data_IF_660788150054
#
_entry.id   IF_660788150054
#
_cell.length_a   1.000
_cell.length_b   1.000
_cell.length_c   1.000
_cell.angle_alpha   90.00
_cell.angle_beta   90.00
_cell.angle_gamma   90.00
#
_symmetry.space_group_name_H-M   'P 1'
#
loop_
_entity.id
_entity.type
_entity.pdbx_description
1 polymer ?
#
# COMPACT_ATOMS: atom_id res chain seq x y z
N UNK A 1 -3.66 -9.82 -25.26
CA UNK A 1 -3.38 -8.52 -24.53
C UNK A 1 -4.30 -8.51 -23.10
N UNK A 2 -3.16 -8.71 -22.11
CA UNK A 2 -3.53 -8.73 -20.83
C UNK A 2 -4.45 -7.05 -20.78
N UNK A 3 -5.63 -7.03 -20.37
CA UNK A 3 -6.44 -5.39 -20.22
C UNK A 3 -5.95 -4.78 -18.72
N UNK A 4 -6.32 -3.67 -18.56
CA UNK A 4 -5.73 -2.86 -17.58
C UNK A 4 -5.93 -4.10 -16.48
N UNK A 5 -5.00 -3.90 -15.08
CA UNK A 5 -4.72 -4.16 -14.07
C UNK A 5 -6.72 -3.89 -13.54
N UNK A 6 -7.43 -4.81 -12.92
CA UNK A 6 -8.55 -3.97 -12.24
C UNK A 6 -8.27 -3.24 -11.31
N UNK A 7 -8.60 -2.07 -11.11
CA UNK A 7 -8.45 -1.53 -9.87
C UNK A 7 -8.80 -1.87 -8.54
N UNK A 8 -8.05 -1.95 -7.51
CA UNK A 8 -8.41 -2.28 -6.02
C UNK A 8 -9.61 -2.13 -5.57
N UNK A 9 -9.88 -3.01 -4.60
CA UNK A 9 -11.32 -3.16 -4.03
C UNK A 9 -11.60 -1.64 -3.32
N UNK A 10 -10.67 -1.34 -2.44
CA UNK A 10 -10.47 -0.78 -2.07
C UNK A 10 -10.96 1.14 -2.50
N UNK A 11 -10.62 1.31 -3.48
CA UNK A 11 -10.71 1.69 -4.52
C UNK A 11 -11.98 2.08 -5.08
N UNK A 12 -12.76 0.83 -5.25
CA UNK A 12 -13.94 1.00 -5.85
C UNK A 12 -14.99 0.84 -4.72
N UNK A 13 -14.64 0.70 -3.72
CA UNK A 13 -15.77 0.94 -2.34
C UNK A 13 -15.81 2.68 -2.64
N UNK A 14 -14.47 3.60 -2.26
CA UNK A 14 -14.49 5.10 -2.32
C UNK A 14 -15.17 5.48 -3.27
N UNK A 15 -14.49 5.05 -5.04
CA UNK A 15 -15.70 5.73 -5.86
C UNK A 15 -16.84 5.28 -5.55
N UNK A 16 -17.60 4.15 -4.29
CA UNK A 16 -18.95 4.22 -4.57
C UNK A 16 -19.46 2.64 -5.73
N UNK A 17 -18.52 2.09 -5.85
CA UNK A 17 -18.49 0.75 -7.07
C UNK A 17 -19.49 1.12 -8.10
N UNK A 18 -19.54 2.29 -9.08
CA UNK A 18 -20.23 3.25 -10.18
C UNK A 18 -20.83 1.31 -10.78
N UNK A 19 -20.52 0.59 -11.17
CA UNK A 19 -20.47 -0.58 -11.80
C UNK A 19 -21.41 -1.71 -11.52
N UNK A 20 -21.91 -1.35 -9.75
CA UNK A 20 -22.64 -2.15 -9.09
C UNK A 20 -21.97 -3.99 -9.36
N UNK A 21 -21.32 -4.45 -9.66
CA UNK A 21 -20.62 -5.40 -9.55
C UNK A 21 -20.23 -5.89 -8.42
N UNK A 22 -20.54 -7.31 -7.71
CA UNK A 22 -20.27 -7.59 -6.86
C UNK A 22 -18.51 -7.44 -6.62
N UNK A 23 -18.12 -6.82 -5.42
CA UNK A 23 -16.52 -6.72 -4.85
C UNK A 23 -15.56 -7.80 -4.26
N UNK A 24 -14.35 -8.30 -4.96
CA UNK A 24 -13.61 -8.75 -4.56
C UNK A 24 -13.27 -9.02 -2.87
N UNK A 25 -14.14 -10.13 -1.99
CA UNK A 25 -13.51 -9.81 -0.70
C UNK A 25 -12.49 -10.78 -0.37
N UNK A 26 -11.46 -11.39 -1.26
CA UNK A 26 -10.99 -12.08 -0.85
C UNK A 26 -9.12 -11.24 -1.07
N UNK A 27 -9.38 -10.09 -1.34
CA UNK A 27 -8.51 -8.94 -1.59
C UNK A 27 -7.58 -8.95 -0.51
N UNK A 28 -6.09 -9.22 -0.39
CA UNK A 28 -5.52 -8.63 0.91
C UNK A 28 -5.30 -7.29 1.49
N UNK A 29 -5.81 -7.16 2.60
CA UNK A 29 -6.39 -5.43 3.01
C UNK A 29 -4.81 -5.65 3.76
N UNK A 30 -3.83 -4.72 3.37
CA UNK A 30 -2.81 -4.23 3.92
C UNK A 30 -2.87 -3.86 5.35
N UNK A 31 -2.12 -4.19 6.37
CA UNK A 31 -2.20 -3.61 7.80
C UNK A 31 -1.80 -2.26 7.83
N UNK A 32 -2.28 -1.77 8.46
CA UNK A 32 -2.04 -0.26 8.89
C UNK A 32 -1.15 -0.26 9.71
N UNK A 33 0.27 0.69 9.60
CA UNK A 33 1.61 0.56 10.17
C UNK A 33 2.46 1.03 9.77
N UNK A 34 3.24 1.59 10.28
CA UNK A 34 4.58 2.13 9.83
C UNK A 34 5.68 1.23 9.07
N UNK A 35 5.82 1.40 8.30
CA UNK A 35 7.15 0.31 7.61
C UNK A 35 8.05 0.44 8.25
N UNK A 36 9.27 -1.03 8.62
CA UNK A 36 10.02 -0.68 8.80
C UNK A 36 11.47 0.11 7.90
N UNK A 37 11.90 0.34 8.61
CA UNK A 37 13.52 0.92 8.06
C UNK A 37 13.94 0.38 7.09
N UNK A 38 14.32 0.68 6.01
CA UNK A 38 15.13 0.18 5.17
C UNK A 38 16.69 -0.35 5.26
N UNK A 39 17.01 -1.52 5.43
CA UNK A 39 18.60 -1.83 5.71
C UNK A 39 19.17 -1.33 4.99
N UNK A 40 19.37 -0.79 3.83
CA UNK A 40 20.40 -0.34 2.79
C UNK A 40 20.48 0.64 3.03
N UNK A 41 19.59 2.01 3.67
CA UNK A 41 19.64 2.97 3.92
C UNK A 41 20.81 3.86 4.65
N UNK A 42 21.57 4.76 4.16
CA UNK A 42 22.81 5.53 5.10
C UNK A 42 22.36 5.57 6.47
N UNK A 43 23.34 5.85 7.51
CA UNK A 43 23.06 6.43 8.49
C UNK A 43 22.17 7.67 8.82
N UNK A 44 22.76 8.81 7.87
CA UNK A 44 22.05 9.79 7.48
C UNK A 44 20.71 9.66 7.44
N UNK A 45 20.71 8.65 6.23
CA UNK A 45 19.34 8.80 5.90
C UNK A 45 18.10 7.86 6.82
N UNK A 46 18.79 7.04 7.86
CA UNK A 46 18.10 6.54 8.54
C UNK A 46 17.81 7.48 9.92
N UNK A 47 18.40 8.05 9.95
CA UNK A 47 17.44 9.71 10.82
C UNK A 47 16.52 10.48 10.45
N UNK A 48 16.45 10.76 9.21
CA UNK A 48 15.67 11.36 8.56
C UNK A 48 14.35 10.24 8.55
N UNK A 49 14.31 8.75 8.45
CA UNK A 49 13.60 8.07 8.24
C UNK A 49 12.31 8.33 9.58
N UNK A 50 13.63 8.41 10.47
CA UNK A 50 12.37 8.14 11.45
C UNK A 50 11.93 9.28 12.60
N UNK A 51 12.62 10.43 12.00
CA UNK A 51 11.65 12.16 12.01
C UNK A 51 10.21 12.09 10.86
N UNK A 52 10.65 11.30 9.80
CA UNK A 52 9.48 11.31 8.79
C UNK A 52 8.70 10.73 9.09
N UNK A 53 9.17 9.12 9.54
CA UNK A 53 8.23 8.07 9.56
C UNK A 53 6.99 8.47 10.72
N UNK A 54 7.55 9.12 12.17
CA UNK A 54 5.85 10.05 13.00
C UNK A 54 5.05 10.56 12.50
N UNK A 55 5.48 11.66 11.60
CA UNK A 55 4.50 11.74 10.65
C UNK A 55 3.49 11.26 9.49
N UNK A 56 3.85 10.06 9.18
CA UNK A 56 3.07 9.33 8.42
C UNK A 56 2.96 7.98 8.83
N UNK A 57 1.31 7.80 9.07
CA UNK A 57 1.02 6.79 8.96
C UNK A 57 0.59 5.96 7.80
N UNK A 58 1.43 5.72 7.09
CA UNK A 58 1.13 4.60 5.79
C UNK A 58 0.98 3.25 5.88
N UNK A 59 0.00 2.80 5.12
CA UNK A 59 -0.35 1.47 4.92
C UNK A 59 0.68 0.89 4.88
N UNK A 60 1.10 -0.27 5.53
CA UNK A 60 2.36 -1.26 5.48
C UNK A 60 2.03 -2.48 4.18
N UNK A 61 2.73 -1.44 3.08
CA UNK A 61 2.46 -2.22 1.85
C UNK A 61 3.59 -2.45 1.75
N UNK A 62 4.58 -3.45 1.65
CA UNK A 62 5.99 -3.92 1.21
C UNK A 62 5.53 -4.41 0.09
N UNK A 63 6.38 -3.48 -0.97
CA UNK A 63 6.94 -4.05 -2.26
C UNK A 63 7.05 -5.20 -2.51
N UNK A 64 6.04 -5.98 -2.74
CA UNK A 64 6.73 -7.75 -2.82
C UNK A 64 5.61 -8.00 -4.42
N UNK A 65 5.79 -7.43 -5.46
CA UNK A 65 5.39 -8.80 -6.68
C UNK A 65 6.18 -7.89 -7.48
N UNK A 66 7.63 -8.15 -7.53
CA UNK A 66 8.26 -8.44 -8.44
C UNK A 66 8.89 -9.92 -8.36
N UNK A 67 8.17 -10.64 -9.27
CA UNK A 67 8.40 -12.39 -9.26
C UNK A 67 7.13 -13.33 -9.99
#
# INVERSE_FOLDING_TARGET
MAGRKPKPTAVKKLEGNPGKRKLNTKEPVPAKGMPDCPEWLLPEAKKEWERLADLIVVVKHFCNTYG
#
